data_IF_849685782189
#
_entry.id   IF_849685782189
#
_cell.length_a   1.000
_cell.length_b   1.000
_cell.length_c   1.000
_cell.angle_alpha   90.00
_cell.angle_beta   90.00
_cell.angle_gamma   90.00
#
_symmetry.space_group_name_H-M   'P 1'
#
loop_
_entity.id
_entity.type
_entity.pdbx_description
1 polymer ?
#
# COMPACT_ATOMS: atom_id res chain seq x y z
N UNK A 1 10.73 13.33 -41.25
CA UNK A 1 9.50 12.29 -40.95
C UNK A 1 9.99 11.62 -39.66
N UNK A 2 10.56 11.91 -38.68
CA UNK A 2 10.89 11.19 -37.54
C UNK A 2 10.81 11.60 -35.81
N UNK A 3 9.72 12.64 -35.87
CA UNK A 3 9.16 12.92 -34.79
C UNK A 3 7.54 12.14 -34.14
N UNK A 4 7.04 11.41 -34.85
CA UNK A 4 5.96 10.46 -34.70
C UNK A 4 6.50 9.31 -34.04
N UNK A 5 7.91 8.49 -34.64
CA UNK A 5 8.35 7.68 -33.84
C UNK A 5 8.69 7.57 -31.98
N UNK A 6 8.48 8.89 -31.40
CA UNK A 6 8.95 8.76 -30.10
C UNK A 6 7.34 8.61 -29.26
N UNK A 7 6.13 9.22 -30.10
CA UNK A 7 5.06 9.42 -29.06
C UNK A 7 4.26 7.88 -29.22
N UNK A 8 4.61 6.86 -29.53
CA UNK A 8 4.28 5.18 -29.69
C UNK A 8 4.80 4.67 -28.14
N UNK A 9 6.32 4.74 -28.03
CA UNK A 9 7.23 4.22 -27.17
C UNK A 9 6.51 4.73 -25.46
N UNK A 10 6.13 5.26 -25.32
CA UNK A 10 5.85 5.91 -24.08
C UNK A 10 4.07 5.19 -23.49
N UNK A 11 3.41 4.77 -24.29
CA UNK A 11 2.41 3.86 -23.20
C UNK A 11 3.01 2.83 -22.71
N UNK A 12 4.25 2.36 -22.96
CA UNK A 12 4.87 0.59 -22.48
C UNK A 12 5.31 0.80 -20.80
N UNK A 13 6.08 1.93 -20.52
CA UNK A 13 6.93 2.37 -19.86
C UNK A 13 5.91 2.33 -18.36
N UNK A 14 4.53 2.82 -18.48
CA UNK A 14 3.62 3.09 -17.64
C UNK A 14 2.69 1.80 -17.00
N UNK A 15 2.42 0.80 -17.97
CA UNK A 15 1.83 -0.15 -17.78
C UNK A 15 2.84 -1.25 -16.73
N UNK A 16 3.66 -1.17 -16.61
CA UNK A 16 4.94 -1.66 -15.49
C UNK A 16 5.43 -1.57 -14.28
N UNK A 17 4.98 -0.01 -13.64
CA UNK A 17 5.04 0.60 -12.80
C UNK A 17 3.78 -0.20 -11.40
N UNK A 18 2.55 -0.75 -12.25
CA UNK A 18 1.77 -1.65 -11.26
C UNK A 18 1.97 -3.36 -10.90
N UNK A 19 3.03 -3.66 -11.37
CA UNK A 19 3.10 -4.69 -11.43
C UNK A 19 3.17 -5.75 -9.97
N UNK A 20 3.85 -5.64 -8.93
CA UNK A 20 3.92 -5.78 -7.42
C UNK A 20 2.52 -5.17 -6.76
N UNK A 21 2.36 -3.44 -6.65
CA UNK A 21 1.66 -2.82 -6.31
C UNK A 21 0.38 -3.12 -5.69
N UNK A 22 -0.44 -4.43 -6.33
CA UNK A 22 -1.97 -5.02 -5.85
C UNK A 22 -1.73 -6.37 -5.66
N UNK A 23 -0.90 -7.03 -5.26
CA UNK A 23 -0.36 -8.50 -4.71
C UNK A 23 -1.34 -8.84 -3.64
N UNK A 24 -1.04 -7.43 -2.55
CA UNK A 24 -1.86 -8.13 -1.76
C UNK A 24 -3.40 -8.03 -1.57
N UNK A 25 -4.28 -7.18 -2.84
CA UNK A 25 -5.75 -7.06 -2.76
C UNK A 25 -6.61 -8.37 -3.21
N UNK A 26 -5.98 -9.45 -3.42
CA UNK A 26 -6.35 -10.06 -3.91
C UNK A 26 -6.46 -11.69 -3.37
N UNK A 27 -5.43 -11.90 -1.52
CA UNK A 27 -5.43 -12.41 -0.72
C UNK A 27 -6.86 -12.64 -0.18
N UNK A 28 -7.56 -13.96 0.34
CA UNK A 28 -8.89 -14.23 1.21
C UNK A 28 -8.44 -13.76 2.46
N UNK A 29 -9.65 -13.36 3.37
CA UNK A 29 -9.69 -13.03 4.70
C UNK A 29 -9.15 -14.33 5.23
N UNK A 30 -8.16 -14.12 5.79
CA UNK A 30 -8.14 -15.38 6.94
C UNK A 30 -8.70 -15.55 7.93
N UNK A 31 -9.49 -16.38 8.38
CA UNK A 31 -10.34 -16.87 10.02
C UNK A 31 -9.90 -16.01 10.87
N UNK A 32 -10.61 -16.19 11.54
CA UNK A 32 -10.13 -14.98 13.23
C UNK A 32 -9.46 -15.46 13.84
N UNK A 33 -9.00 -16.35 14.09
CA UNK A 33 -7.14 -16.87 14.79
C UNK A 33 -6.17 -15.97 14.27
N UNK A 34 -6.24 -15.22 12.79
CA UNK A 34 -5.06 -14.41 12.05
C UNK A 34 -5.10 -12.59 13.18
N UNK A 35 -6.26 -12.56 14.01
CA UNK A 35 -5.86 -11.70 14.56
C UNK A 35 -5.12 -11.55 16.21
N UNK A 36 -4.90 -12.65 16.15
CA UNK A 36 -4.64 -13.10 17.71
C UNK A 36 -2.99 -12.01 18.03
N UNK A 37 -3.11 -11.39 18.71
CA UNK A 37 -1.66 -10.26 18.98
C UNK A 37 -2.06 -9.50 18.23
N UNK A 38 -2.81 -8.75 17.22
CA UNK A 38 -2.76 -7.77 16.44
C UNK A 38 -3.73 -6.50 17.42
N UNK A 39 -2.87 -5.24 16.76
CA UNK A 39 -3.91 -4.41 17.51
C UNK A 39 -3.83 -3.55 16.14
N UNK A 40 -4.41 -2.26 16.09
CA UNK A 40 -4.71 -1.13 15.18
C UNK A 40 -3.91 0.02 15.19
N UNK A 41 -2.83 -0.19 14.98
CA UNK A 41 -1.74 1.51 15.27
C UNK A 41 -2.30 2.90 14.87
N UNK A 42 -2.41 3.53 15.66
CA UNK A 42 -3.24 4.43 15.72
C UNK A 42 -2.39 5.74 16.16
N UNK A 43 -1.93 6.54 14.91
CA UNK A 43 -1.01 7.91 15.36
C UNK A 43 -1.49 8.67 15.39
N UNK A 44 -1.00 9.86 16.14
CA UNK A 44 -1.61 11.28 15.95
C UNK A 44 -1.52 12.25 14.88
N UNK A 45 -1.79 13.00 14.45
CA UNK A 45 -1.68 14.00 13.32
C UNK A 45 -0.40 14.03 13.39
N UNK A 46 0.40 14.97 14.83
CA UNK A 46 1.57 15.12 14.38
C UNK A 46 2.36 14.13 14.52
N UNK A 47 2.75 12.82 14.80
CA UNK A 47 3.33 11.92 14.12
C UNK A 47 3.24 11.20 12.78
N UNK A 48 2.09 11.98 11.95
CA UNK A 48 1.85 11.42 10.62
C UNK A 48 2.50 12.31 9.75
N UNK A 49 2.98 13.61 10.52
CA UNK A 49 3.48 14.63 9.64
C UNK A 49 4.58 14.42 9.95
N UNK A 50 5.39 13.85 11.15
CA UNK A 50 6.58 13.68 11.51
C UNK A 50 7.14 12.41 10.15
N UNK A 51 6.51 11.03 10.18
CA UNK A 51 6.81 10.51 9.64
C UNK A 51 6.88 10.68 7.98
N UNK A 52 5.27 11.10 7.33
CA UNK A 52 5.72 11.71 6.01
C UNK A 52 7.25 12.78 5.99
N UNK A 53 7.30 13.24 6.67
CA UNK A 53 8.59 14.06 6.62
C UNK A 53 10.11 13.46 7.10
N UNK A 54 10.31 12.30 7.66
CA UNK A 54 11.79 11.69 8.11
C UNK A 54 11.55 10.51 8.30
N UNK A 55 10.54 9.58 8.02
CA UNK A 55 10.34 8.04 7.86
C UNK A 55 9.12 8.04 7.06
N UNK A 56 8.96 8.05 5.96
CA UNK A 56 8.02 7.69 5.13
C UNK A 56 7.72 6.55 4.87
N UNK A 57 8.30 5.32 4.51
CA UNK A 57 8.25 4.14 5.39
C UNK A 57 7.50 3.44 5.72
N UNK A 58 8.22 3.69 7.15
CA UNK A 58 6.84 3.68 8.17
C UNK A 58 5.44 3.89 7.96
N UNK A 59 5.31 5.40 6.97
CA UNK A 59 4.14 5.84 7.43
C UNK A 59 3.56 4.53 6.31
N UNK A 60 3.90 4.27 5.19
CA UNK A 60 3.23 3.09 4.73
C UNK A 60 2.79 1.99 5.27
N UNK A 61 4.09 1.30 6.07
CA UNK A 61 3.70 0.40 6.98
C UNK A 61 2.85 -0.01 8.02
N UNK A 62 2.97 1.20 8.50
CA UNK A 62 1.64 1.31 9.11
C UNK A 62 0.36 1.11 8.71
N UNK A 63 -0.06 1.93 7.46
CA UNK A 63 -0.94 1.76 7.02
C UNK A 63 -1.02 0.48 6.25
N UNK A 64 -0.21 -0.04 5.45
CA UNK A 64 -0.05 -1.67 4.70
C UNK A 64 -0.72 -2.31 6.40
N UNK A 65 -0.19 -2.89 7.87
CA UNK A 65 -0.78 -2.97 8.09
C UNK A 65 -2.06 -3.18 9.10
N UNK A 66 -2.86 -1.75 8.90
CA UNK A 66 -4.10 -1.07 9.72
C UNK A 66 -4.92 -1.75 7.93
N UNK A 67 -4.78 -1.64 6.93
CA UNK A 67 -5.09 -2.32 5.76
C UNK A 67 -5.77 -3.79 5.93
N UNK A 68 -4.39 -4.59 6.60
CA UNK A 68 -3.70 -6.11 6.07
C UNK A 68 -5.44 -6.50 7.50
N UNK A 69 -4.88 -5.83 8.53
CA UNK A 69 -5.98 -6.70 9.70
C UNK A 69 -7.30 -5.81 9.27
N UNK A 70 -7.80 -4.71 8.40
CA UNK A 70 -9.68 -4.98 8.05
C UNK A 70 -9.79 -5.77 7.15
N UNK A 71 -8.83 -6.81 6.17
CA UNK A 71 -9.34 -7.62 5.34
C UNK A 71 -9.73 -8.23 6.31
N UNK A 72 -8.57 -8.71 7.01
CA UNK A 72 -8.73 -10.17 7.83
C UNK A 72 -9.85 -10.32 9.17
N UNK A 73 -10.52 -8.69 9.00
CA UNK A 73 -11.93 -8.63 9.64
C UNK A 73 -11.27 -8.35 11.63
N UNK A 74 -10.13 -8.09 11.62
CA UNK A 74 -9.50 -7.83 13.24
C UNK A 74 -10.27 -6.44 14.01
N UNK A 75 -10.75 -5.66 13.10
CA UNK A 75 -10.91 -4.17 13.26
C UNK A 75 -12.13 -4.05 12.39
N UNK A 76 -13.06 -3.30 12.47
CA UNK A 76 -14.54 -2.72 11.91
C UNK A 76 -14.37 -1.18 11.47
#
# INVERSE_FOLDING_TARGET
MTRLALAFLLPCTLAMSGCGAMRWMSEAPQNASSCAGWNKIRIKPETAVYLVKNDFSASIDIDSHNLNGQRNGCWK
#
